data_IF_545262027045
#
_entry.id   IF_545262027045
#
_cell.length_a   1.000
_cell.length_b   1.000
_cell.length_c   1.000
_cell.angle_alpha   90.00
_cell.angle_beta   90.00
_cell.angle_gamma   90.00
#
_symmetry.space_group_name_H-M   'P 1'
#
loop_
_entity.id
_entity.type
_entity.pdbx_description
1 polymer ?
#
# COMPACT_ATOMS: atom_id res chain seq x y z
N UNK A 1 -15.49 55.99 31.97
CA UNK A 1 -14.90 54.61 32.48
C UNK A 1 -14.34 53.73 31.21
N UNK A 2 -12.86 53.79 30.67
CA UNK A 2 -12.42 53.23 30.08
C UNK A 2 -12.17 51.60 29.60
N UNK A 3 -12.85 50.64 28.79
CA UNK A 3 -12.53 49.47 29.01
C UNK A 3 -11.28 49.08 28.34
N UNK A 4 -10.43 48.45 29.03
CA UNK A 4 -9.08 48.22 28.29
C UNK A 4 -9.32 46.61 28.19
N UNK A 5 -8.82 46.23 27.06
CA UNK A 5 -8.86 45.14 26.51
C UNK A 5 -7.43 44.41 26.56
N UNK A 6 -7.09 43.41 27.50
CA UNK A 6 -6.01 42.63 27.44
C UNK A 6 -5.90 41.27 26.56
N UNK A 7 -5.25 41.27 25.90
CA UNK A 7 -4.78 39.74 25.22
C UNK A 7 -3.62 39.14 25.57
N UNK A 8 -4.03 38.39 25.92
CA UNK A 8 -2.65 37.45 26.54
C UNK A 8 -2.48 36.40 24.89
N UNK A 9 -1.36 36.46 24.64
CA UNK A 9 -1.01 35.51 23.81
C UNK A 9 -0.02 34.30 24.44
N UNK A 10 -0.76 32.99 24.54
CA UNK A 10 0.34 32.04 25.12
C UNK A 10 1.36 31.44 24.15
N UNK A 11 2.47 31.30 24.27
CA UNK A 11 3.79 30.84 23.83
C UNK A 11 3.07 29.72 22.75
N UNK A 12 3.30 29.60 21.59
CA UNK A 12 2.75 28.35 20.78
C UNK A 12 3.90 27.26 21.26
N UNK A 13 3.93 26.46 21.33
CA UNK A 13 4.65 25.14 21.62
C UNK A 13 5.74 24.82 20.35
N UNK A 14 6.66 24.66 20.78
CA UNK A 14 7.69 23.96 19.02
C UNK A 14 8.45 22.61 19.41
N UNK A 15 7.55 21.40 19.07
CA UNK A 15 7.94 20.49 19.08
C UNK A 15 9.44 19.93 18.12
N UNK A 16 10.05 21.01 16.87
CA UNK A 16 10.92 20.60 16.50
C UNK A 16 12.37 20.07 17.19
N UNK A 17 12.51 20.12 18.50
CA UNK A 17 13.44 19.77 19.04
C UNK A 17 13.18 18.44 19.20
N UNK A 18 12.34 18.19 19.42
CA UNK A 18 12.06 16.08 19.72
C UNK A 18 11.91 15.54 18.66
N UNK A 19 11.95 16.59 17.28
CA UNK A 19 11.95 15.26 16.01
C UNK A 19 13.07 15.64 15.42
N UNK A 20 13.69 16.92 15.86
CA UNK A 20 15.31 16.84 14.84
C UNK A 20 16.06 15.68 14.22
N UNK A 21 16.45 14.52 15.17
CA UNK A 21 17.16 13.30 14.78
C UNK A 21 16.22 12.66 13.60
N UNK A 22 14.99 12.55 13.45
CA UNK A 22 13.71 11.90 12.69
C UNK A 22 14.57 12.35 10.85
N UNK A 23 14.58 14.14 11.28
CA UNK A 23 14.53 14.61 9.91
C UNK A 23 16.39 14.33 9.77
N UNK A 24 17.30 14.60 10.58
CA UNK A 24 18.46 14.66 10.46
C UNK A 24 19.21 13.31 10.38
N UNK A 25 19.18 12.65 11.45
CA UNK A 25 19.71 11.11 11.11
C UNK A 25 18.91 10.00 10.23
N UNK A 26 17.91 10.05 10.35
CA UNK A 26 16.54 8.75 10.52
C UNK A 26 16.00 9.59 8.67
N UNK A 27 16.50 10.66 8.19
CA UNK A 27 16.12 10.75 6.75
C UNK A 27 14.70 11.06 6.95
N UNK A 28 13.72 11.11 7.64
CA UNK A 28 12.64 11.38 7.93
C UNK A 28 11.53 9.61 8.20
N UNK A 29 12.87 8.48 8.67
CA UNK A 29 12.21 7.14 8.87
C UNK A 29 11.72 7.16 10.05
N UNK A 30 10.22 7.45 10.09
CA UNK A 30 9.76 7.36 11.16
C UNK A 30 9.92 5.68 12.11
N UNK A 31 9.68 4.61 11.42
CA UNK A 31 10.07 3.38 12.10
C UNK A 31 10.93 3.19 12.88
N UNK A 32 12.43 3.74 11.90
CA UNK A 32 13.33 3.33 12.44
C UNK A 32 14.15 4.46 13.44
N UNK A 33 13.25 5.37 13.60
CA UNK A 33 13.83 6.22 14.65
C UNK A 33 12.65 6.04 15.95
N UNK A 34 11.44 5.89 15.97
CA UNK A 34 11.27 5.05 16.73
C UNK A 34 10.92 3.68 17.40
N UNK A 35 12.26 3.26 16.69
CA UNK A 35 12.46 1.74 17.17
C UNK A 35 11.59 1.00 16.68
N UNK A 36 10.90 0.63 15.86
CA UNK A 36 9.87 -0.60 15.07
C UNK A 36 11.03 -1.57 15.22
N UNK A 37 10.59 -2.49 15.15
CA UNK A 37 11.35 -4.27 14.99
C UNK A 37 11.02 -4.08 13.40
N UNK A 38 11.95 -4.57 12.85
CA UNK A 38 12.36 -4.49 11.15
C UNK A 38 11.03 -6.14 11.02
N UNK A 39 11.31 -6.89 11.79
CA UNK A 39 10.25 -8.04 11.48
C UNK A 39 8.62 -7.55 11.46
N UNK A 40 8.66 -6.82 12.65
CA UNK A 40 6.82 -6.26 12.75
C UNK A 40 6.36 -5.08 11.55
N UNK A 41 7.38 -4.56 11.11
CA UNK A 41 7.21 -3.74 9.88
C UNK A 41 6.97 -4.58 8.61
N UNK A 42 7.92 -5.72 8.80
CA UNK A 42 7.69 -6.90 7.56
C UNK A 42 6.16 -7.28 7.69
N UNK A 43 5.40 -7.87 8.57
CA UNK A 43 4.36 -8.35 9.00
C UNK A 43 2.97 -7.72 8.38
N UNK A 44 3.37 -6.45 8.91
CA UNK A 44 2.19 -5.67 8.39
C UNK A 44 2.16 -5.43 6.26
N UNK A 45 3.64 -6.17 5.46
CA UNK A 45 3.20 -6.16 4.11
C UNK A 45 2.19 -7.22 3.94
N UNK A 46 1.03 -6.89 3.01
CA UNK A 46 0.19 -7.49 2.97
C UNK A 46 0.51 -8.90 1.94
N UNK A 47 0.14 -9.63 2.56
CA UNK A 47 0.30 -10.95 1.83
C UNK A 47 -0.53 -11.57 0.67
N UNK A 48 -1.73 -10.95 0.49
CA UNK A 48 -2.97 -10.96 -0.31
C UNK A 48 -3.06 -9.62 -0.79
N UNK A 49 -3.92 -9.70 -2.12
CA UNK A 49 -4.02 -8.42 -2.73
C UNK A 49 -5.39 -8.72 -3.32
N UNK A 50 -6.57 -8.20 -3.45
CA UNK A 50 -7.23 -8.39 -4.64
C UNK A 50 -7.57 -7.04 -5.48
N UNK A 51 -8.27 -6.90 -6.31
CA UNK A 51 -8.40 -5.46 -6.75
C UNK A 51 -9.36 -4.95 -6.63
N UNK A 52 -9.49 -3.74 -6.29
CA UNK A 52 -10.38 -2.94 -6.09
C UNK A 52 -11.32 -2.82 -6.70
N UNK A 53 -12.81 -2.71 -6.31
CA UNK A 53 -13.67 -2.83 -6.87
C UNK A 53 -14.06 -1.39 -7.06
N UNK A 54 -13.73 -0.63 -8.33
CA UNK A 54 -14.32 0.50 -8.25
C UNK A 54 -15.19 0.96 -8.15
N UNK A 55 -16.01 1.62 -7.43
CA UNK A 55 -17.31 1.80 -7.06
C UNK A 55 -17.81 3.15 -7.91
N UNK A 56 -18.66 3.05 -8.85
CA UNK A 56 -19.26 4.39 -9.52
C UNK A 56 -20.64 5.36 -9.63
N UNK A 57 -20.75 5.89 -8.42
CA UNK A 57 -21.91 6.84 -8.45
C UNK A 57 -22.71 7.00 -10.10
N UNK A 58 -23.78 6.52 -10.52
CA UNK A 58 -25.11 7.25 -11.16
C UNK A 58 -25.25 8.47 -11.11
N UNK A 59 -24.87 9.40 -12.06
CA UNK A 59 -25.37 10.25 -11.48
C UNK A 59 -26.84 10.57 -12.28
N UNK A 60 -27.98 11.33 -12.02
CA UNK A 60 -29.31 11.76 -12.38
C UNK A 60 -29.25 11.99 -13.19
N UNK A 61 -28.36 12.40 -14.82
CA UNK A 61 -28.11 12.79 -15.74
C UNK A 61 -27.43 11.86 -16.94
N UNK A 62 -27.05 10.67 -16.58
CA UNK A 62 -26.61 9.48 -17.12
C UNK A 62 -25.34 9.42 -17.38
N UNK A 63 -24.55 10.14 -16.70
CA UNK A 63 -23.21 10.47 -16.55
C UNK A 63 -22.47 9.30 -15.17
N UNK A 64 -21.60 8.19 -15.09
CA UNK A 64 -21.15 7.62 -14.29
C UNK A 64 -20.18 8.73 -13.21
N UNK A 65 -19.94 8.93 -12.26
CA UNK A 65 -18.46 9.72 -11.46
C UNK A 65 -17.85 8.84 -10.87
N UNK A 66 -16.31 8.72 -11.78
CA UNK A 66 -15.43 7.66 -10.83
C UNK A 66 -14.81 8.35 -9.77
N UNK A 67 -14.63 8.20 -8.70
CA UNK A 67 -13.69 8.64 -7.85
C UNK A 67 -13.14 7.63 -7.23
N UNK A 68 -11.27 7.24 -9.02
CA UNK A 68 -10.73 6.59 -8.74
C UNK A 68 -9.54 7.62 -7.90
N UNK A 69 -9.24 7.36 -6.95
CA UNK A 69 -7.59 7.20 -6.59
C UNK A 69 -7.00 6.38 -7.60
N UNK A 70 -6.18 7.15 -8.12
CA UNK A 70 -4.65 6.96 -9.66
C UNK A 70 -4.18 5.81 -8.65
N UNK A 71 -4.31 4.90 -8.83
CA UNK A 71 -3.39 3.31 -8.80
C UNK A 71 -2.02 4.01 -8.97
N UNK A 72 -0.66 4.22 -7.59
CA UNK A 72 0.55 4.26 -7.99
C UNK A 72 1.39 3.03 -9.16
N UNK A 73 1.81 4.25 -10.06
CA UNK A 73 2.55 3.15 -11.02
C UNK A 73 3.07 1.71 -10.42
N UNK A 74 2.69 0.82 -11.79
CA UNK A 74 2.97 -0.51 -11.53
C UNK A 74 4.40 -0.60 -10.93
N UNK A 75 4.15 -1.38 -9.86
CA UNK A 75 5.30 -2.07 -9.18
C UNK A 75 5.27 -3.25 -9.27
N UNK A 76 6.33 -4.10 -9.72
CA UNK A 76 6.58 -5.92 -9.59
C UNK A 76 5.83 -6.51 -10.83
N UNK A 77 6.98 -6.99 -12.00
CA UNK A 77 6.37 -8.19 -12.80
C UNK A 77 6.93 -9.15 -12.00
N UNK A 78 6.43 -10.36 -11.59
CA UNK A 78 6.66 -11.52 -11.85
C UNK A 78 6.20 -12.44 -12.62
N UNK A 79 7.70 -12.37 -13.62
CA UNK A 79 7.38 -13.51 -14.30
C UNK A 79 7.40 -15.07 -14.01
N UNK A 80 6.43 -15.28 -13.47
CA UNK A 80 5.84 -16.87 -13.65
C UNK A 80 5.54 -17.03 -14.78
N UNK A 81 6.46 -17.89 -15.16
CA UNK A 81 6.25 -18.77 -16.52
C UNK A 81 5.98 -20.35 -16.00
N UNK A 82 4.49 -20.47 -15.71
CA UNK A 82 4.67 -21.87 -14.89
C UNK A 82 5.08 -22.53 -16.38
N UNK A 83 6.23 -23.80 -16.18
CA UNK A 83 5.93 -24.83 -16.69
C UNK A 83 4.99 -26.11 -17.06
N UNK A 84 4.65 -26.12 -18.63
CA UNK A 84 3.82 -26.68 -18.81
C UNK A 84 3.59 -27.92 -18.03
N UNK A 85 2.70 -28.89 -17.96
CA UNK A 85 2.89 -30.68 -17.56
C UNK A 85 3.39 -31.24 -18.85
N UNK A 86 3.87 -32.39 -18.05
CA UNK A 86 4.17 -33.29 -19.15
C UNK A 86 3.41 -33.89 -19.86
N UNK A 87 3.55 -34.53 -21.62
CA UNK A 87 2.56 -34.84 -22.41
C UNK A 87 2.13 -36.00 -21.70
N UNK A 88 0.98 -36.51 -21.74
CA UNK A 88 0.26 -38.03 -21.21
C UNK A 88 1.05 -39.12 -22.09
N UNK A 89 1.25 -40.02 -21.74
CA UNK A 89 1.86 -41.22 -22.68
C UNK A 89 0.32 -41.41 -22.92
N UNK A 90 0.54 -41.18 -24.91
CA UNK A 90 -0.36 -42.46 -25.99
C UNK A 90 -0.33 -44.05 -24.82
N UNK A 91 -1.23 -44.59 -25.03
CA UNK A 91 -1.83 -46.09 -24.88
C UNK A 91 -1.30 -46.48 -26.12
N UNK A 92 0.02 -47.84 -26.32
CA UNK A 92 0.25 -48.31 -26.63
C UNK A 92 -0.86 -49.44 -27.82
N UNK A 93 -0.65 -50.04 -28.88
CA UNK A 93 -1.50 -50.94 -29.45
C UNK A 93 -1.19 -52.36 -28.97
N UNK A 94 -2.57 -52.73 -28.45
CA UNK A 94 -2.45 -54.15 -28.20
C UNK A 94 -1.80 -55.51 -29.36
N UNK A 95 -0.60 -56.02 -28.47
CA UNK A 95 -0.22 -57.13 -28.65
C UNK A 95 -0.86 -58.28 -28.34
N UNK A 96 -1.77 -58.45 -30.02
CA UNK A 96 -2.47 -60.19 -29.92
C UNK A 96 -1.29 -60.91 -30.36
N UNK A 97 -0.74 -62.07 -29.58
CA UNK A 97 0.20 -63.13 -30.16
C UNK A 97 -0.89 -64.50 -29.75
N UNK A 98 -1.46 -65.39 -30.87
CA UNK A 98 -1.75 -66.34 -31.31
C UNK A 98 -1.41 -67.57 -30.46
#
# INVERSE_FOLDING_TARGET
>A
MERVWVVLMPRIPNPSKKFEDLFTAYQGNFSEWAGVPKDVVETFKPIYYENICAITELLPSGGYLSESSEPPAKCGEPSDVLPDPPPKAKPGPAEVTT
#
